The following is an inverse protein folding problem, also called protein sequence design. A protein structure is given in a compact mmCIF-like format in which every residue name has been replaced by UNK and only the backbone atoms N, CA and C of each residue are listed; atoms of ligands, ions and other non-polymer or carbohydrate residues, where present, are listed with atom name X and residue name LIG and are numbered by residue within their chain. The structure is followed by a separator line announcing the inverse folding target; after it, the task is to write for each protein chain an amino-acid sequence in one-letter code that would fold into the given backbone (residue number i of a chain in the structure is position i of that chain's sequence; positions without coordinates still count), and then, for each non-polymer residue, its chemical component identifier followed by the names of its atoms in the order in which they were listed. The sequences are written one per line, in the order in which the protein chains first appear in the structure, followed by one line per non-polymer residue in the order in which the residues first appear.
data_IF_106074571267
#
_entry.id   IF_106074571267
#
_cell.length_a   1.000
_cell.length_b   1.000
_cell.length_c   1.000
_cell.angle_alpha   90.00
_cell.angle_beta   90.00
_cell.angle_gamma   90.00
#
_symmetry.space_group_name_H-M   'P 1'
#
loop_
_entity.id
_entity.type
_entity.pdbx_description
1 polymer ?
#
# COMPACT_ATOMS: atom_id res chain seq x y z
N UNK A 1 0.82 -0.28 -17.34
CA UNK A 1 1.87 0.31 -18.04
C UNK A 1 3.25 0.36 -17.98
N UNK A 2 4.28 -1.31 -18.35
CA UNK A 2 5.36 -1.69 -18.53
C UNK A 2 6.43 -0.94 -19.10
N UNK A 3 7.38 -0.06 -18.96
CA UNK A 3 7.82 0.61 -20.13
C UNK A 3 9.45 -0.12 -20.35
N UNK A 4 9.23 -0.95 -21.66
CA UNK A 4 10.59 -1.67 -21.75
C UNK A 4 11.43 -0.52 -21.59
N UNK A 5 12.87 -0.72 -21.29
CA UNK A 5 14.03 0.30 -21.35
C UNK A 5 15.44 -0.29 -21.76
N UNK A 6 15.25 -1.65 -22.25
CA UNK A 6 16.11 -2.86 -22.87
C UNK A 6 16.72 -2.12 -24.15
N UNK A 7 18.23 -1.92 -24.07
CA UNK A 7 18.74 -1.31 -25.67
C UNK A 7 18.48 -0.28 -25.62
N UNK A 8 18.06 0.70 -24.41
CA UNK A 8 17.97 1.98 -24.66
C UNK A 8 18.81 2.92 -24.34
N UNK A 9 19.25 4.37 -24.26
CA UNK A 9 19.99 5.16 -23.89
C UNK A 9 18.84 6.71 -23.53
N UNK A 10 18.91 6.17 -22.01
CA UNK A 10 18.32 7.14 -21.06
C UNK A 10 18.97 8.29 -20.33
N UNK A 11 18.26 9.33 -20.37
CA UNK A 11 19.17 10.39 -20.28
C UNK A 11 18.82 11.17 -19.00
N UNK A 12 19.04 11.16 -17.80
CA UNK A 12 18.21 11.82 -16.58
C UNK A 12 19.30 13.51 -16.84
N UNK A 13 18.25 14.47 -17.43
CA UNK A 13 18.25 15.99 -17.41
C UNK A 13 17.81 16.28 -15.63
N UNK A 14 18.50 17.01 -14.77
CA UNK A 14 18.41 17.73 -13.23
C UNK A 14 18.88 16.48 -12.51
N UNK A 15 19.48 15.55 -12.39
CA UNK A 15 19.50 14.55 -11.34
C UNK A 15 19.71 14.50 -10.37
N UNK A 16 19.35 16.13 -9.98
CA UNK A 16 19.81 16.36 -8.84
C UNK A 16 18.92 16.26 -7.74
N UNK A 17 17.85 16.15 -8.29
CA UNK A 17 16.79 15.79 -7.36
C UNK A 17 16.48 14.09 -7.50
N UNK A 18 17.36 13.26 -7.74
CA UNK A 18 16.95 11.72 -7.90
C UNK A 18 16.95 11.45 -6.84
N UNK A 19 17.63 11.76 -5.75
CA UNK A 19 17.09 10.60 -4.48
C UNK A 19 16.22 11.43 -3.96
N UNK A 20 15.64 12.29 -4.02
CA UNK A 20 14.32 12.75 -3.33
C UNK A 20 13.30 12.21 -4.00
N UNK A 21 12.80 11.97 -5.46
CA UNK A 21 12.17 11.46 -6.51
C UNK A 21 12.29 9.79 -5.86
N UNK A 22 13.18 9.16 -6.06
CA UNK A 22 13.42 7.72 -6.00
C UNK A 22 12.87 7.57 -4.11
N UNK A 23 13.12 8.31 -3.11
CA UNK A 23 12.74 8.38 -1.59
C UNK A 23 11.17 8.50 -1.98
N UNK A 24 10.18 9.38 -2.28
CA UNK A 24 9.28 10.24 -2.28
C UNK A 24 8.87 8.48 -3.26
N UNK A 25 8.90 8.23 -4.13
CA UNK A 25 8.46 6.74 -4.84
C UNK A 25 8.41 5.39 -3.91
N UNK A 26 9.34 5.60 -3.10
CA UNK A 26 9.77 4.57 -1.79
C UNK A 26 9.26 4.55 -0.85
N UNK A 27 8.04 5.67 -0.78
CA UNK A 27 7.31 6.10 0.84
C UNK A 27 6.19 5.99 0.29
N UNK A 28 5.44 5.78 1.37
CA UNK A 28 3.96 6.01 1.22
C UNK A 28 2.87 6.02 2.37
N UNK A 29 2.05 7.04 2.15
CA UNK A 29 0.85 7.28 3.24
C UNK A 29 -0.18 7.28 3.00
N UNK A 30 -0.67 6.39 4.42
CA UNK A 30 -2.08 5.54 3.87
C UNK A 30 -2.82 6.03 5.68
N UNK A 31 -4.17 6.15 5.03
CA UNK A 31 -4.96 6.63 6.17
C UNK A 31 -6.13 5.40 6.30
N UNK A 32 -6.37 5.36 7.46
CA UNK A 32 -7.78 4.25 7.56
C UNK A 32 -9.13 4.24 6.96
N UNK A 33 -9.10 6.08 6.75
CA UNK A 33 -10.46 5.57 5.75
C UNK A 33 -9.82 5.45 4.16
N UNK A 34 -8.90 5.78 3.64
CA UNK A 34 -8.76 5.01 2.57
C UNK A 34 -8.64 3.94 2.34
N UNK A 35 -8.10 3.12 3.60
CA UNK A 35 -8.34 1.67 3.73
C UNK A 35 -9.82 0.84 3.31
N UNK A 36 -10.35 1.67 4.41
CA UNK A 36 -12.20 1.30 4.50
C UNK A 36 -12.81 1.59 3.11
N UNK A 37 -12.01 2.64 2.50
CA UNK A 37 -12.50 3.08 0.94
C UNK A 37 -12.42 1.66 0.23
N UNK A 38 -10.78 1.13 0.38
CA UNK A 38 -10.63 0.02 -0.49
C UNK A 38 -11.53 -0.99 0.01
N UNK A 39 -11.43 -1.67 0.75
CA UNK A 39 -12.45 -2.33 1.42
C UNK A 39 -13.94 -2.13 0.85
N UNK A 40 -14.39 -1.11 1.36
CA UNK A 40 -16.23 -0.73 0.65
C UNK A 40 -16.12 -0.93 -0.55
N UNK A 41 -15.17 -0.74 -1.85
CA UNK A 41 -15.52 -0.60 -2.97
C UNK A 41 -15.00 -2.10 -3.45
N UNK A 42 -13.88 -2.87 -3.14
CA UNK A 42 -13.78 -3.98 -3.35
C UNK A 42 -15.14 -5.03 -2.96
N UNK A 43 -15.75 -5.04 -1.50
CA UNK A 43 -17.15 -5.82 -1.32
C UNK A 43 -18.17 -5.31 -2.32
N UNK A 44 -18.13 -4.12 -2.72
CA UNK A 44 -19.60 -3.45 -3.72
C UNK A 44 -19.33 -4.29 -5.16
N UNK A 45 -17.84 -4.77 -5.71
CA UNK A 45 -18.25 -5.27 -6.78
C UNK A 45 -18.10 -6.71 -7.41
N UNK A 46 -17.34 -7.18 -5.93
CA UNK A 46 -17.27 -8.79 -5.63
C UNK A 46 -18.10 -9.61 -5.92
N UNK A 47 -19.36 -9.35 -6.07
CA UNK A 47 -20.40 -10.07 -6.44
C UNK A 47 -20.80 -10.06 -8.19
N UNK A 48 -20.36 -9.29 -8.43
CA UNK A 48 -20.73 -9.25 -10.06
C UNK A 48 -19.59 -9.38 -10.87
N UNK A 49 -18.30 -9.94 -10.02
CA UNK A 49 -16.95 -10.88 -10.80
C UNK A 49 -17.27 -12.03 -11.42
N UNK A 50 -16.28 -12.49 -12.42
CA UNK A 50 -16.02 -13.69 -12.63
C UNK A 50 -15.47 -14.43 -11.75
N UNK A 51 -16.09 -15.86 -11.29
CA UNK A 51 -15.23 -17.04 -10.15
C UNK A 51 -13.58 -16.72 -10.66
N UNK A 52 -13.17 -16.64 -11.23
CA UNK A 52 -11.77 -16.42 -12.34
C UNK A 52 -10.70 -15.18 -11.72
N UNK A 53 -11.70 -14.35 -11.35
CA UNK A 53 -10.83 -12.60 -11.31
C UNK A 53 -11.28 -12.79 -9.34
N UNK A 54 -12.52 -13.19 -9.13
CA UNK A 54 -13.00 -13.25 -7.77
C UNK A 54 -12.31 -13.57 -6.70
N UNK A 55 -11.48 -14.64 -7.16
CA UNK A 55 -10.08 -15.03 -5.70
C UNK A 55 -8.97 -14.29 -5.74
N UNK A 56 -8.58 -12.92 -6.90
CA UNK A 56 -7.35 -12.34 -6.81
C UNK A 56 -8.25 -10.93 -6.29
N UNK A 57 -9.45 -10.59 -6.06
CA UNK A 57 -9.97 -9.69 -5.22
C UNK A 57 -10.06 -10.43 -3.60
N UNK A 58 -10.66 -10.93 -3.44
CA UNK A 58 -10.60 -11.55 -1.80
C UNK A 58 -9.48 -11.65 -1.37
N UNK A 59 -8.32 -12.73 -2.24
CA UNK A 59 -7.18 -12.44 -1.55
C UNK A 59 -6.47 -11.02 -1.04
N UNK A 60 -6.50 -10.19 -2.56
CA UNK A 60 -6.05 -8.11 -1.85
C UNK A 60 -7.16 -8.07 -1.22
N UNK A 61 -8.35 -8.17 -0.47
CA UNK A 61 -8.98 -8.07 0.17
C UNK A 61 -8.75 -7.80 1.64
N UNK A 62 -8.35 -9.25 1.97
CA UNK A 62 -7.98 -9.59 3.20
C UNK A 62 -6.45 -9.43 3.21
N UNK A 63 -5.75 -8.83 2.69
CA UNK A 63 -4.14 -8.64 2.79
C UNK A 63 -4.80 -6.75 3.09
N UNK A 64 -5.89 -5.96 2.72
CA UNK A 64 -5.82 -4.83 2.99
C UNK A 64 -6.80 -4.66 4.57
N UNK A 65 -7.71 -5.83 4.91
CA UNK A 65 -8.39 -6.33 5.93
C UNK A 65 -7.36 -6.34 7.42
N UNK A 66 -6.40 -6.87 7.06
CA UNK A 66 -5.35 -7.16 7.78
C UNK A 66 -4.60 -6.23 8.40
N UNK A 67 -4.31 -4.94 7.56
CA UNK A 67 -3.29 -4.21 7.98
C UNK A 67 -4.28 -3.38 8.39
N UNK A 68 -5.75 -3.37 8.21
CA UNK A 68 -6.59 -1.96 8.89
C UNK A 68 -6.85 -2.26 10.14
N UNK A 69 -7.16 -3.83 10.20
CA UNK A 69 -7.17 -3.89 11.67
C UNK A 69 -5.58 -4.02 12.63
N UNK A 70 -4.63 -4.21 12.04
CA UNK A 70 -3.93 -3.77 12.91
C UNK A 70 -3.22 -2.31 13.20
N UNK A 71 -3.42 -1.32 12.28
CA UNK A 71 -3.51 -0.17 12.63
C UNK A 71 -4.75 0.26 13.27
N UNK A 72 -6.13 -0.50 13.59
CA UNK A 72 -6.66 -0.23 14.35
C UNK A 72 -6.51 -1.02 15.96
N UNK A 73 -5.56 -1.82 16.31
CA UNK A 73 -4.90 -2.34 17.41
C UNK A 73 -3.98 -1.78 17.88
N UNK A 74 -3.35 -1.07 17.43
CA UNK A 74 -1.80 -0.45 17.33
C UNK A 74 -2.19 0.82 18.07
N UNK A 75 -3.28 1.52 16.99
CA UNK A 75 -3.56 2.97 17.17
C UNK A 75 -4.57 2.94 19.17
N UNK A 76 -5.28 2.01 18.83
CA UNK A 76 -5.30 1.52 20.52
C UNK A 76 -4.49 1.80 21.79
N UNK A 77 -3.34 1.15 21.52
CA UNK A 77 -2.32 1.51 22.49
C UNK A 77 -1.79 3.01 22.67
N UNK A 78 -1.59 3.61 21.01
CA UNK A 78 -1.64 5.08 21.22
C UNK A 78 -2.34 6.48 22.01
N UNK A 79 -1.79 6.42 23.14
CA UNK A 79 -2.45 7.33 24.44
C UNK A 79 -2.26 8.96 23.49
N UNK A 80 -3.54 9.21 23.39
CA UNK A 80 -3.44 10.88 23.00
C UNK A 80 -3.22 11.90 24.72
N UNK A 81 -2.32 12.56 24.70
CA UNK A 81 -1.74 13.28 25.89
C UNK A 81 -2.40 14.79 25.32
N UNK A 82 -2.79 15.58 26.27
CA UNK A 82 -3.53 16.71 26.07
C UNK A 82 -3.45 17.76 25.23
N UNK A 83 -2.08 18.04 24.37
CA UNK A 83 -2.19 19.14 23.16
C UNK A 83 -1.53 17.90 22.07
N UNK A 84 -2.36 17.71 21.01
CA UNK A 84 -1.41 17.31 19.51
C UNK A 84 -0.72 15.59 19.67
N UNK A 85 -1.56 14.87 19.16
CA UNK A 85 -0.91 13.86 17.92
C UNK A 85 0.02 12.57 18.92
N UNK A 86 -0.35 11.63 18.95
CA UNK A 86 0.29 10.38 19.53
C UNK A 86 1.25 9.26 18.40
N UNK A 87 2.32 9.18 18.29
CA UNK A 87 2.93 8.52 17.53
C UNK A 87 3.74 7.38 17.76
N UNK A 88 3.82 6.08 17.32
CA UNK A 88 4.73 5.01 17.12
C UNK A 88 5.57 4.71 15.93
N UNK A 89 7.25 5.03 16.47
CA UNK A 89 7.83 4.92 15.52
C UNK A 89 8.77 3.29 15.41
N UNK A 90 8.59 2.72 14.27
CA UNK A 90 9.49 1.70 14.53
C UNK A 90 10.46 1.54 13.12
N UNK A 91 11.65 0.96 13.03
CA UNK A 91 12.48 0.27 11.98
C UNK A 91 12.12 -0.92 11.55
N UNK A 92 12.38 -1.20 10.09
CA UNK A 92 11.89 -2.30 9.81
C UNK A 92 11.99 -3.79 10.28
N UNK A 93 13.36 -3.62 10.90
CA UNK A 93 13.14 -4.97 11.95
C UNK A 93 12.55 -4.97 12.88
N UNK A 94 11.94 -4.16 13.75
CA UNK A 94 10.92 -4.37 14.94
C UNK A 94 9.62 -4.17 14.03
N UNK A 95 9.53 -3.71 13.13
CA UNK A 95 7.86 -3.81 12.49
C UNK A 95 8.08 -5.00 11.49
N UNK A 96 9.10 -5.96 10.82
CA UNK A 96 8.42 -7.31 11.10
C UNK A 96 7.90 -8.05 11.85
N UNK A 97 8.25 -8.20 12.93
CA UNK A 97 7.19 -9.63 13.78
C UNK A 97 5.64 -8.88 13.73
N UNK A 98 5.49 -7.78 13.20
CA UNK A 98 3.46 -7.15 12.95
C UNK A 98 3.39 -7.34 11.78
N UNK A 99 4.34 -7.58 10.50
CA UNK A 99 3.65 -7.99 9.26
C UNK A 99 3.62 -9.52 9.39
N UNK A 100 4.29 -10.06 10.12
CA UNK A 100 4.48 -11.72 10.26
C UNK A 100 3.12 -12.31 11.06
N UNK A 101 3.06 -11.30 12.10
CA UNK A 101 1.61 -11.64 13.01
C UNK A 101 0.10 -11.36 11.86
N UNK A 102 0.32 -10.99 11.23
CA UNK A 102 -0.90 -10.16 10.49
C UNK A 102 -0.84 -11.35 8.51
N UNK A 103 0.15 -12.05 9.05
CA UNK A 103 0.21 -12.95 7.75
C UNK A 103 1.04 -12.68 6.34
N UNK A 104 1.56 -11.15 6.60
CA UNK A 104 2.28 -10.78 5.71
C UNK A 104 3.94 -10.92 5.70
N UNK A 105 4.43 -11.61 4.70
CA UNK A 105 5.00 -12.59 4.88
C UNK A 105 6.07 -11.99 3.35
N UNK A 106 7.72 -12.30 3.24
CA UNK A 106 8.33 -12.37 1.79
C UNK A 106 7.60 -13.29 1.04
N UNK A 107 6.83 -14.84 1.87
CA UNK A 107 6.12 -16.10 0.77
C UNK A 107 5.23 -15.28 0.60
N UNK A 108 4.18 -15.09 1.38
CA UNK A 108 2.30 -14.76 0.80
C UNK A 108 3.26 -12.88 0.19
N UNK A 109 3.79 -12.35 0.55
CA UNK A 109 3.85 -11.37 -0.68
C UNK A 109 4.25 -11.57 -1.96
N UNK A 110 5.41 -12.61 -2.35
CA UNK A 110 5.32 -13.40 -3.45
C UNK A 110 3.89 -13.63 -4.03
N UNK A 111 3.18 -14.51 -3.69
CA UNK A 111 2.04 -15.24 -4.47
C UNK A 111 1.17 -13.97 -4.41
N UNK A 112 0.67 -13.08 -3.40
CA UNK A 112 -0.05 -11.88 -3.75
C UNK A 112 0.03 -11.07 -5.07
N UNK A 113 1.56 -11.26 -5.38
CA UNK A 113 1.90 -10.48 -6.46
C UNK A 113 1.24 -10.68 -7.77
N UNK A 114 0.61 -11.83 -8.49
CA UNK A 114 0.17 -12.12 -9.24
C UNK A 114 -1.60 -11.90 -9.35
N UNK A 115 -2.34 -11.34 -8.24
CA UNK A 115 -3.40 -11.06 -7.75
C UNK A 115 -3.62 -9.58 -7.74
N UNK A 116 -2.28 -9.01 -7.53
CA UNK A 116 -2.66 -7.71 -7.87
C UNK A 116 -2.48 -6.85 -9.21
N UNK A 117 -1.59 -7.58 -9.48
CA UNK A 117 -1.62 -7.73 -10.89
C UNK A 117 -2.86 -8.14 -12.20
N UNK A 118 -3.62 -8.65 -11.67
CA UNK A 118 -5.34 -9.60 -11.73
C UNK A 118 -5.79 -8.31 -11.78
N UNK A 119 -5.78 -7.75 -10.68
CA UNK A 119 -6.57 -6.52 -10.28
C UNK A 119 -6.40 -4.96 -11.39
N UNK A 120 -5.19 -5.12 -11.86
CA UNK A 120 -4.50 -3.66 -12.17
C UNK A 120 -5.30 -4.03 -13.64
N UNK A 121 -5.21 -5.60 -14.15
CA UNK A 121 -5.26 -5.93 -15.77
C UNK A 121 -6.74 -5.39 -16.08
N UNK A 122 -7.47 -6.34 -15.01
CA UNK A 122 -9.10 -6.25 -15.39
C UNK A 122 -9.68 -4.66 -15.17
N UNK A 123 -9.08 -3.49 -14.74
CA UNK A 123 -9.47 -2.57 -14.04
C UNK A 123 -8.66 -1.81 -15.55
N UNK A 124 -8.03 -1.91 -16.18
CA UNK A 124 -7.46 -1.32 -17.13
C UNK A 124 -7.91 -1.92 -18.83
N UNK A 125 -7.97 -3.05 -18.79
CA UNK A 125 -8.87 -3.66 -19.95
C UNK A 125 -9.81 -2.90 -20.74
N UNK A 126 -9.63 -2.81 -21.58
CA UNK A 126 -10.48 -2.30 -22.64
C UNK A 126 -11.66 -3.35 -23.37
N UNK A 127 -13.01 -2.34 -22.85
CA UNK A 127 -13.86 -3.36 -23.18
C UNK A 127 -14.04 -3.89 -25.15
N UNK A 128 -14.24 -5.55 -25.21
CA UNK A 128 -14.54 -5.74 -26.65
C UNK A 128 -15.45 -4.65 -26.91
N UNK A 129 -15.73 -4.10 -28.17
CA UNK A 129 -17.05 -3.50 -28.97
C UNK A 129 -18.17 -4.36 -29.07
N UNK A 130 -17.77 -5.88 -29.18
CA UNK A 130 -18.54 -6.69 -29.43
C UNK A 130 -19.40 -7.25 -28.35
N UNK A 131 -18.92 -7.00 -27.59
CA UNK A 131 -19.78 -8.05 -26.05
C UNK A 131 -21.33 -7.05 -25.86
N UNK A 132 -22.78 -7.48 -26.23
CA UNK A 132 -23.89 -6.36 -26.02
C UNK A 132 -23.87 -6.57 -24.29
N UNK A 133 -23.33 -7.22 -23.67
CA UNK A 133 -23.79 -6.99 -21.98
C UNK A 133 -22.83 -5.61 -21.89
N UNK A 134 -23.56 -5.36 -20.76
CA UNK A 134 -23.00 -4.27 -19.58
C UNK A 134 -21.77 -5.08 -19.40
N UNK A 135 -20.81 -4.13 -19.23
CA UNK A 135 -19.60 -4.65 -18.39
C UNK A 135 -19.68 -4.85 -16.70
N UNK A 136 -19.45 -5.29 -16.16
CA UNK A 136 -19.24 -5.65 -14.57
C UNK A 136 -18.69 -4.55 -14.07
N UNK A 137 -19.01 -3.92 -13.08
CA UNK A 137 -18.52 -2.85 -12.23
C UNK A 137 -16.87 -2.90 -11.94
N UNK A 138 -15.87 -2.61 -12.75
CA UNK A 138 -14.62 -1.87 -12.35
C UNK A 138 -14.09 -0.61 -11.16
N UNK A 139 -13.02 -1.48 -10.58
CA UNK A 139 -12.48 -0.36 -9.43
C UNK A 139 -12.23 0.91 -9.54
N UNK A 140 -12.41 2.06 -8.84
CA UNK A 140 -12.29 3.22 -9.63
C UNK A 140 -10.85 3.20 -9.77
N UNK A 141 -9.94 3.56 -9.87
CA UNK A 141 -8.74 3.75 -10.18
C UNK A 141 -7.70 4.22 -9.35
N UNK A 142 -8.71 5.56 -7.94
CA UNK A 142 -7.77 5.60 -7.33
C UNK A 142 -7.91 4.84 -6.07
N UNK A 143 -8.59 3.97 -6.50
CA UNK A 143 -8.79 2.27 -5.09
C UNK A 143 -7.56 1.68 -5.79
N UNK A 144 -7.36 1.24 -7.01
CA UNK A 144 -6.57 0.44 -7.30
C UNK A 144 -4.91 1.42 -7.48
N UNK A 145 -4.82 2.42 -7.45
CA UNK A 145 -3.70 3.07 -7.31
C UNK A 145 -2.74 2.99 -5.70
N UNK A 146 -3.93 2.99 -4.75
CA UNK A 146 -3.88 2.97 -3.37
C UNK A 146 -3.00 1.17 -2.71
N UNK A 147 -3.93 0.21 -3.50
CA UNK A 147 -3.49 -0.92 -3.68
C UNK A 147 -2.18 -1.16 -4.17
N UNK A 148 -1.97 -0.60 -5.55
CA UNK A 148 -1.03 -1.10 -6.19
C UNK A 148 0.29 -0.13 -5.24
N UNK A 149 0.22 0.62 -4.89
CA UNK A 149 0.78 1.80 -3.66
C UNK A 149 1.73 1.04 -2.62
N UNK A 150 0.09 0.28 -1.67
CA UNK A 150 0.93 -0.23 -0.77
C UNK A 150 1.51 -2.01 -0.86
N UNK A 151 0.95 -2.19 -1.97
CA UNK A 151 2.05 -3.71 -2.32
C UNK A 151 3.51 -2.87 -2.97
N UNK A 152 3.38 -2.32 -3.79
CA UNK A 152 5.34 -1.74 -4.09
C UNK A 152 6.01 -2.09 -3.05
N UNK A 153 5.33 -1.24 -1.95
CA UNK A 153 6.07 -0.54 -0.99
C UNK A 153 5.95 -1.58 0.27
N UNK A 154 5.70 -3.00 0.36
CA UNK A 154 5.48 -4.10 0.75
C UNK A 154 6.72 -4.97 0.01
N UNK A 155 6.43 -4.89 -1.02
CA UNK A 155 7.53 -5.67 -2.03
C UNK A 155 9.11 -5.29 -1.88
N UNK A 156 9.27 -4.19 -1.79
CA UNK A 156 10.42 -2.92 -1.46
C UNK A 156 10.63 -3.64 0.32
N UNK A 157 10.29 -3.75 1.35
CA UNK A 157 10.40 -3.72 2.45
C UNK A 157 11.01 -5.54 2.34
N UNK A 158 10.56 -5.95 1.60
CA UNK A 158 11.01 -8.06 1.38
C UNK A 158 12.08 -8.30 0.17
N UNK A 159 12.50 -6.95 -0.57
CA UNK A 159 13.17 -7.02 -1.77
C UNK A 159 14.82 -7.36 -1.02
N UNK A 160 15.91 -8.45 -2.18
CA UNK A 160 16.92 -8.95 -1.98
C UNK A 160 16.76 -9.57 -0.18
N UNK A 161 15.69 -10.12 0.10
CA UNK A 161 15.30 -11.21 1.36
C UNK A 161 15.95 -10.15 2.20
N UNK A 162 15.06 -8.57 2.48
CA UNK A 162 15.57 -8.10 3.65
C UNK A 162 16.06 -7.13 3.79
N UNK A 163 17.29 -7.07 2.61
CA UNK A 163 18.59 -6.60 2.98
C UNK A 163 18.29 -5.03 3.25
N UNK A 164 17.66 -4.45 2.58
CA UNK A 164 17.60 -3.02 2.66
C UNK A 164 16.21 -2.41 3.84
N UNK A 165 16.29 -4.01 5.05
CA UNK A 165 14.52 -3.30 5.61
C UNK A 165 14.59 -2.02 6.67
N UNK A 166 16.05 -2.29 7.17
CA UNK A 166 16.51 -1.28 8.04
C UNK A 166 16.70 0.65 7.50
N UNK A 167 16.49 0.36 6.05
CA UNK A 167 16.43 1.95 5.45
C UNK A 167 15.06 2.43 5.78
N UNK A 168 13.88 1.65 6.16
CA UNK A 168 12.94 2.23 6.74
C UNK A 168 12.53 2.36 7.44
N UNK A 169 11.24 3.35 7.81
CA UNK A 169 10.48 3.85 9.03
C UNK A 169 9.48 3.92 9.16
N UNK A 170 8.34 2.91 9.60
CA UNK A 170 7.02 3.07 9.85
C UNK A 170 6.68 3.49 11.45
N UNK A 171 6.02 4.58 10.94
CA UNK A 171 5.33 5.58 11.85
C UNK A 171 3.66 5.37 11.82
N UNK A 172 2.95 5.21 12.86
CA UNK A 172 1.48 4.83 12.97
C UNK A 172 0.78 6.07 13.59
N UNK A 173 0.43 7.22 13.60
CA UNK A 173 0.42 8.58 13.93
C UNK A 173 -1.35 8.02 14.02
N UNK A 174 -1.95 9.04 15.76
CA UNK A 174 -3.21 9.08 15.67
C UNK A 174 -3.42 10.84 15.96
N UNK A 175 -4.20 11.27 15.20
CA UNK A 175 -4.59 12.69 15.48
C UNK A 175 -6.24 12.92 15.84
N UNK A 176 -6.31 13.42 16.68
CA UNK A 176 -7.30 14.42 17.05
C UNK A 176 -7.65 15.19 15.91
N UNK A 177 -9.09 14.67 15.41
CA UNK A 177 -9.90 15.96 14.18
C UNK A 177 -10.95 15.39 14.35
N UNK A 178 -12.17 16.35 14.08
CA UNK A 178 -13.49 16.45 14.37
C UNK A 178 -13.84 15.06 13.48
N UNK A 179 -13.65 14.32 13.07
CA UNK A 179 -13.11 12.65 12.67
C UNK A 179 -12.00 12.09 13.10
N UNK A 180 -12.05 11.04 14.46
CA UNK A 180 -10.35 11.11 14.50
C UNK A 180 -10.03 10.14 13.23
N UNK A 181 -8.92 10.62 12.55
CA UNK A 181 -8.08 10.01 11.32
C UNK A 181 -6.64 8.92 12.25
N UNK A 182 -6.82 7.75 11.82
CA UNK A 182 -5.46 6.75 11.73
C UNK A 182 -4.42 7.14 10.59
N UNK A 183 -3.77 7.42 10.90
CA UNK A 183 -2.23 7.78 9.55
C UNK A 183 -1.04 6.63 10.15
N UNK A 184 -1.08 5.74 8.94
CA UNK A 184 0.36 5.23 8.67
C UNK A 184 1.15 5.56 7.89
N UNK A 185 2.47 6.03 8.33
CA UNK A 185 3.55 6.17 7.50
C UNK A 185 4.45 5.42 7.14
N UNK A 186 4.92 4.99 6.02
CA UNK A 186 5.78 3.97 5.16
C UNK A 186 6.99 4.91 4.84
N UNK A 187 8.27 5.14 5.34
CA UNK A 187 8.92 5.84 4.91
C UNK A 187 9.81 5.71 4.42
N UNK A 188 10.50 5.85 3.28
CA UNK A 188 12.00 5.18 3.24
C UNK A 188 12.94 6.07 3.89
N UNK A 189 13.91 6.14 4.72
CA UNK A 189 14.73 6.83 5.16
C UNK A 189 16.49 6.71 5.48
N UNK A 190 17.04 7.32 5.15
CA UNK A 190 18.72 7.21 5.16
C UNK A 190 19.36 7.99 6.75
N UNK A 191 18.57 8.82 7.35
CA UNK A 191 18.79 9.53 8.56
C UNK A 191 17.83 9.74 9.50
N UNK A 192 18.12 10.23 10.58
CA UNK A 192 17.06 10.15 11.81
C UNK A 192 15.93 11.42 11.90
N UNK A 193 14.45 11.00 12.29
CA UNK A 193 13.13 11.52 12.31
C UNK A 193 13.35 12.69 12.75
N UNK A 194 13.35 14.00 12.42
CA UNK A 194 12.87 15.15 12.65
C UNK A 194 11.46 15.27 13.19
N UNK A 195 10.91 15.03 14.35
CA UNK A 195 9.29 15.27 14.88
C UNK A 195 9.06 16.13 14.10
N UNK A 196 9.49 16.91 13.21
CA UNK A 196 8.74 18.16 12.87
C UNK A 196 8.37 17.74 10.98
N UNK A 197 8.51 16.56 10.23
CA UNK A 197 8.07 15.93 9.00
C UNK A 197 6.95 15.36 9.21
N UNK A 198 6.20 14.98 9.95
CA UNK A 198 5.40 14.04 10.58
C UNK A 198 3.66 14.42 10.89
#
# INVERSE_FOLDING_TARGET
MMIRLEDSILIFDEAHNMEDAAREAASLTVNSNQLKEVEEEIDKIMEFLSPEIQNSYRIVYTYVVNISQWMATQSEKLTIRKFEESCSVWNGNDFLPFLKGIGITIESHSMIMHHVRTIIDDTFEQESKEDKRLPPPKLPVGIVHIIDSLFIIMGYLFKQSQKYLNDYRIALKKAMSIQPQKKVYIVFYDQPIQMETL
#
